data_IF_019393462148
#
_entry.id   IF_019393462148
#
_cell.length_a   1.000
_cell.length_b   1.000
_cell.length_c   1.000
_cell.angle_alpha   90.00
_cell.angle_beta   90.00
_cell.angle_gamma   90.00
#
_symmetry.space_group_name_H-M   'P 1'
#
loop_
_entity.id
_entity.type
_entity.pdbx_description
1 polymer ?
#
# COMPACT_ATOMS: atom_id res chain seq x y z
N UNK A 1 5.81 -4.27 -18.09
CA UNK A 1 6.38 -4.58 -16.77
C UNK A 1 7.55 -3.90 -16.85
N UNK A 2 8.62 -3.39 -15.59
CA UNK A 2 9.49 -2.70 -15.73
C UNK A 2 10.92 -3.76 -16.48
N UNK A 3 11.75 -3.31 -17.04
CA UNK A 3 13.04 -4.52 -17.33
C UNK A 3 13.71 -4.43 -15.76
N UNK A 4 13.84 -4.47 -15.00
CA UNK A 4 14.07 -4.39 -13.51
C UNK A 4 13.42 -5.89 -12.81
N UNK A 5 12.45 -5.73 -13.26
CA UNK A 5 11.06 -6.58 -12.17
C UNK A 5 11.22 -7.86 -13.31
N UNK A 6 11.43 -7.80 -14.58
CA UNK A 6 11.74 -8.97 -15.28
C UNK A 6 12.58 -9.52 -15.09
N UNK A 7 14.05 -9.17 -14.90
CA UNK A 7 14.97 -10.17 -14.67
C UNK A 7 15.07 -10.68 -13.04
N UNK A 8 14.41 -9.99 -12.28
CA UNK A 8 14.34 -10.23 -11.14
C UNK A 8 13.05 -11.55 -11.18
N UNK A 9 12.22 -11.70 -12.02
CA UNK A 9 11.25 -12.70 -11.93
C UNK A 9 12.05 -13.76 -12.87
N UNK A 10 12.61 -13.42 -14.01
CA UNK A 10 13.19 -15.00 -14.86
C UNK A 10 14.33 -15.73 -13.84
N UNK A 11 14.58 -15.13 -12.18
CA UNK A 11 15.25 -16.38 -12.01
C UNK A 11 14.79 -16.74 -10.53
N UNK A 12 13.23 -17.08 -10.46
CA UNK A 12 12.43 -17.18 -9.95
C UNK A 12 12.75 -19.01 -10.11
N UNK A 13 12.42 -19.86 -8.43
CA UNK A 13 11.78 -21.26 -9.21
C UNK A 13 10.48 -21.52 -9.33
N UNK A 14 9.93 -22.45 -9.74
CA UNK A 14 8.61 -22.46 -9.70
C UNK A 14 8.18 -22.19 -8.67
N UNK A 15 7.02 -21.17 -8.84
CA UNK A 15 6.22 -21.09 -7.61
C UNK A 15 6.38 -20.28 -6.78
N UNK A 16 7.74 -19.12 -6.92
CA UNK A 16 8.91 -18.08 -6.08
C UNK A 16 7.73 -16.75 -6.60
N UNK A 17 8.10 -15.89 -5.73
CA UNK A 17 7.85 -14.86 -5.60
C UNK A 17 8.76 -13.46 -5.06
N UNK A 18 9.34 -12.56 -5.73
CA UNK A 18 10.32 -11.60 -5.50
C UNK A 18 9.14 -10.75 -4.53
N UNK A 19 9.96 -9.99 -3.18
CA UNK A 19 9.36 -8.43 -3.03
C UNK A 19 10.30 -7.49 -3.35
N UNK A 20 9.70 -6.63 -3.55
CA UNK A 20 10.49 -5.14 -4.23
C UNK A 20 9.91 -4.35 -3.03
N UNK A 21 10.94 -3.53 -2.12
CA UNK A 21 10.19 -3.45 -1.21
C UNK A 21 10.85 -1.70 -0.90
N UNK A 22 10.71 -0.49 -0.25
CA UNK A 22 11.40 0.43 0.67
C UNK A 22 11.00 0.78 1.92
N UNK A 23 11.66 1.58 2.75
CA UNK A 23 11.67 1.90 3.85
C UNK A 23 12.27 3.25 4.10
N UNK A 24 11.49 3.83 5.57
CA UNK A 24 12.27 4.72 6.51
C UNK A 24 13.65 4.51 6.58
N UNK A 25 14.39 5.32 7.17
CA UNK A 25 15.44 5.15 7.71
C UNK A 25 15.64 4.66 9.39
N UNK A 26 13.94 4.66 9.57
CA UNK A 26 14.04 4.32 11.25
C UNK A 26 12.83 3.35 10.90
N UNK A 27 12.57 2.17 9.94
CA UNK A 27 12.01 1.18 9.79
C UNK A 27 10.33 1.55 10.24
N UNK A 28 10.05 2.78 10.11
CA UNK A 28 8.76 3.07 10.82
C UNK A 28 7.71 3.00 9.13
N UNK A 29 7.88 3.33 8.19
CA UNK A 29 7.42 3.31 6.93
C UNK A 29 7.66 2.56 6.31
N UNK A 30 7.06 1.67 5.60
CA UNK A 30 7.65 0.80 4.89
C UNK A 30 6.53 0.60 3.24
N UNK A 31 6.94 0.46 2.10
CA UNK A 31 5.91 -0.13 1.23
C UNK A 31 6.51 -1.08 0.43
N UNK A 32 5.91 -2.24 0.13
CA UNK A 32 6.31 -3.50 -1.14
C UNK A 32 5.27 -3.85 -2.28
N UNK A 33 6.14 -4.00 -3.28
CA UNK A 33 5.53 -4.64 -4.17
C UNK A 33 5.80 -6.18 -4.18
N UNK A 34 4.59 -7.31 -4.24
CA UNK A 34 4.86 -8.92 -4.43
C UNK A 34 4.68 -8.82 -5.91
N UNK A 35 5.54 -9.49 -6.50
CA UNK A 35 6.06 -9.33 -7.81
C UNK A 35 6.20 -11.17 -8.29
N UNK A 36 5.33 -12.07 -9.08
CA UNK A 36 5.46 -13.51 -9.29
C UNK A 36 5.60 -13.25 -11.04
N UNK A 37 6.09 -14.80 -11.73
CA UNK A 37 6.43 -14.42 -12.69
C UNK A 37 5.52 -14.28 -13.66
N UNK A 38 3.76 -14.26 -13.26
CA UNK A 38 2.81 -13.24 -14.24
C UNK A 38 3.09 -11.46 -14.35
N UNK A 39 3.65 -11.35 -13.08
CA UNK A 39 4.39 -10.07 -12.82
C UNK A 39 3.62 -9.42 -11.51
N UNK A 40 3.67 -8.30 -11.21
CA UNK A 40 3.00 -7.23 -9.81
C UNK A 40 1.72 -7.79 -9.58
N UNK A 41 1.11 -8.41 -8.38
CA UNK A 41 0.14 -9.14 -7.92
C UNK A 41 -0.12 -8.59 -6.47
N UNK A 42 0.77 -7.22 -5.93
CA UNK A 42 -0.49 -7.03 -4.47
C UNK A 42 1.03 -5.71 -4.36
N UNK A 43 0.76 -4.07 -4.01
CA UNK A 43 1.31 -3.41 -2.92
C UNK A 43 0.63 -3.64 -1.45
N UNK A 44 1.53 -3.62 -0.90
CA UNK A 44 1.16 -3.72 0.66
C UNK A 44 1.90 -2.36 0.95
N UNK A 45 1.06 -1.10 1.73
CA UNK A 45 1.94 -0.27 2.69
C UNK A 45 1.26 -0.48 4.20
N UNK A 46 2.92 -0.47 4.72
CA UNK A 46 3.19 -0.37 6.21
C UNK A 46 3.80 0.39 7.30
N UNK A 47 2.88 0.35 8.43
CA UNK A 47 3.45 1.89 9.29
C UNK A 47 3.25 1.46 10.45
N UNK A 48 4.57 1.41 11.54
CA UNK A 48 4.67 1.81 12.94
C UNK A 48 3.34 2.62 13.55
N UNK A 49 2.27 2.21 13.92
CA UNK A 49 1.19 3.29 14.55
C UNK A 49 1.17 3.72 15.24
N UNK A 50 2.30 3.71 16.35
CA UNK A 50 2.61 4.67 17.65
C UNK A 50 2.85 5.97 16.53
N UNK A 51 3.68 6.28 15.96
CA UNK A 51 4.37 6.93 15.15
C UNK A 51 3.39 7.61 13.85
N UNK A 52 2.30 7.28 13.53
CA UNK A 52 2.14 7.78 12.35
C UNK A 52 0.90 8.87 12.40
N UNK A 53 0.96 10.11 11.97
CA UNK A 53 0.33 11.11 11.87
C UNK A 53 -0.71 11.50 10.75
N UNK A 54 0.14 10.39 9.52
CA UNK A 54 -1.37 10.43 8.69
C UNK A 54 -0.38 9.49 8.04
N UNK A 55 -1.49 8.93 7.07
CA UNK A 55 -1.44 7.83 6.05
C UNK A 55 -0.79 8.52 4.79
N UNK A 56 -0.85 10.10 4.94
CA UNK A 56 -0.18 10.29 3.49
C UNK A 56 1.14 9.98 3.76
N UNK A 57 2.04 10.07 4.81
CA UNK A 57 3.15 9.94 4.58
C UNK A 57 3.84 8.65 4.02
N UNK A 58 2.99 7.52 4.12
CA UNK A 58 3.28 6.05 3.32
C UNK A 58 3.63 6.33 1.71
N UNK A 59 3.07 7.89 1.32
CA UNK A 59 3.58 8.49 0.00
C UNK A 59 4.95 8.78 -0.21
N UNK A 60 6.02 9.46 0.47
CA UNK A 60 7.19 9.38 0.91
C UNK A 60 7.99 7.78 0.96
N UNK A 61 7.52 6.71 1.06
CA UNK A 61 7.97 5.87 0.65
C UNK A 61 7.42 4.57 -0.23
N UNK A 62 6.72 5.08 -0.95
CA UNK A 62 6.47 4.45 -2.18
C UNK A 62 7.11 3.10 -3.14
N UNK A 63 7.21 2.40 -3.45
CA UNK A 63 8.27 2.00 -4.78
C UNK A 63 8.48 2.90 -6.31
N UNK A 64 9.69 2.61 -6.74
CA UNK A 64 9.86 3.76 -7.78
C UNK A 64 8.68 3.64 -8.61
N UNK A 65 8.04 2.03 -9.02
CA UNK A 65 7.03 2.04 -9.80
C UNK A 65 5.77 3.52 -9.58
N UNK A 66 5.47 3.91 -8.66
CA UNK A 66 4.59 4.44 -7.97
C UNK A 66 5.18 5.80 -7.11
N UNK A 67 6.00 6.43 -6.93
CA UNK A 67 6.54 7.13 -5.87
C UNK A 67 6.10 8.59 -6.78
N UNK A 68 6.64 8.65 -8.34
CA UNK A 68 6.69 10.05 -9.51
C UNK A 68 5.28 9.87 -9.59
N UNK A 69 4.18 9.04 -9.43
CA UNK A 69 2.93 8.47 -9.54
C UNK A 69 1.69 8.82 -8.40
N UNK A 70 2.18 9.06 -7.59
CA UNK A 70 1.46 10.07 -6.59
C UNK A 70 1.27 11.34 -6.54
N UNK A 71 0.12 11.45 -7.54
CA UNK A 71 -0.20 12.77 -7.91
C UNK A 71 -1.86 12.55 -8.54
N UNK A 72 -2.53 13.69 -8.64
CA UNK A 72 -3.80 13.54 -8.72
C UNK A 72 -4.46 13.25 -9.74
N UNK A 73 -5.96 12.30 -10.32
CA UNK A 73 -5.64 11.47 -11.27
C UNK A 73 -5.20 10.13 -10.92
N UNK A 74 -3.97 9.85 -10.92
CA UNK A 74 -2.96 8.25 -10.51
C UNK A 74 -3.99 7.18 -9.52
N UNK A 75 -4.04 6.57 -9.87
CA UNK A 75 -5.12 5.79 -8.86
C UNK A 75 -4.30 5.09 -7.41
N UNK A 76 -2.90 5.48 -7.26
CA UNK A 76 -2.09 5.71 -6.28
C UNK A 76 -2.40 6.39 -5.60
N UNK A 77 -2.37 7.48 -6.22
CA UNK A 77 -2.45 8.85 -5.03
C UNK A 77 -4.29 8.94 -4.75
N UNK A 78 -5.49 8.22 -5.70
CA UNK A 78 -6.94 7.65 -5.11
C UNK A 78 -6.51 7.36 -3.75
N UNK A 79 -5.99 5.97 -3.63
CA UNK A 79 -6.18 5.25 -2.86
C UNK A 79 -5.52 5.68 -1.45
N UNK A 80 -4.11 6.77 -1.52
CA UNK A 80 -3.19 7.32 -0.53
C UNK A 80 -4.60 8.31 -0.06
N UNK A 81 -4.73 9.00 -0.46
CA UNK A 81 -6.10 10.57 -0.14
C UNK A 81 -7.65 9.71 0.36
N UNK A 82 -7.48 8.24 -0.23
CA UNK A 82 -8.69 7.47 0.45
C UNK A 82 -8.29 7.25 1.77
N UNK A 83 -7.23 6.92 2.04
CA UNK A 83 -6.72 6.21 3.63
C UNK A 83 -6.82 7.53 4.21
N UNK A 84 -6.15 8.67 4.05
CA UNK A 84 -5.98 9.87 4.56
C UNK A 84 -7.36 10.00 4.99
N UNK A 85 -7.79 9.87 4.12
CA UNK A 85 -9.31 10.84 4.22
C UNK A 85 -10.19 9.82 5.33
N UNK A 86 -10.31 8.78 5.23
CA UNK A 86 -10.58 7.58 6.32
C UNK A 86 -10.05 8.13 7.75
N UNK A 87 -9.00 8.16 7.77
CA UNK A 87 -7.81 8.45 9.11
C UNK A 87 -8.49 9.98 10.06
N UNK A 88 -8.82 10.94 8.72
CA UNK A 88 -8.86 12.05 9.32
C UNK A 88 -10.38 11.78 10.27
N UNK A 89 -11.34 11.41 9.04
CA UNK A 89 -13.16 10.79 9.85
C UNK A 89 -12.98 9.58 11.38
N UNK A 90 -11.61 8.89 11.13
CA UNK A 90 -11.56 8.19 12.29
C UNK A 90 -11.04 9.25 13.59
N UNK A 91 -10.36 10.32 13.51
CA UNK A 91 -10.40 11.19 14.60
C UNK A 91 -10.62 10.88 15.94
N UNK A 92 -12.09 10.54 15.80
CA UNK A 92 -12.71 10.11 17.21
C UNK A 92 -12.23 9.27 18.34
N UNK A 93 -11.69 7.90 17.02
CA UNK A 93 -10.87 6.72 17.97
C UNK A 93 -9.93 6.89 18.43
N UNK A 94 -9.09 8.10 18.45
CA UNK A 94 -7.63 8.60 19.09
C UNK A 94 -7.80 7.87 20.55
N UNK A 95 -8.85 8.01 20.96
CA UNK A 95 -8.94 6.89 22.83
C UNK A 95 -8.43 6.15 22.59
N UNK A 96 -9.31 5.55 21.63
CA UNK A 96 -8.69 3.88 21.66
C UNK A 96 -7.28 3.58 21.50
N UNK A 97 -6.24 4.79 21.24
CA UNK A 97 -5.11 4.07 20.48
C UNK A 97 -5.26 3.89 19.21
N UNK A 98 -4.25 4.23 18.10
CA UNK A 98 -3.54 4.32 17.05
C UNK A 98 -3.58 2.83 16.05
N UNK A 99 -4.49 2.04 16.99
CA UNK A 99 -3.99 0.69 16.68
C UNK A 99 -5.91 0.35 16.39
N UNK A 100 -6.29 1.32 17.14
CA UNK A 100 -8.02 1.06 16.88
C UNK A 100 -8.62 1.91 16.24
N UNK A 101 -7.67 3.00 15.63
CA UNK A 101 -7.95 4.06 14.79
C UNK A 101 -7.14 3.69 12.82
N UNK A 102 -6.40 3.04 13.10
CA UNK A 102 -6.11 2.03 12.05
C UNK A 102 -7.10 1.26 11.64
N UNK A 103 -7.43 0.24 12.16
CA UNK A 103 -8.53 -0.57 12.16
C UNK A 103 -9.78 -0.30 11.51
N UNK A 104 -10.18 0.90 11.95
CA UNK A 104 -11.51 1.65 11.59
C UNK A 104 -11.12 2.61 10.30
N UNK A 105 -10.10 2.92 10.17
CA UNK A 105 -9.45 3.83 8.76
C UNK A 105 -9.45 2.39 7.86
N UNK A 106 -9.18 1.52 8.02
CA UNK A 106 -8.68 0.34 6.93
C UNK A 106 -9.83 -0.29 6.54
N UNK A 107 -10.61 -0.73 7.95
CA UNK A 107 -12.32 -0.85 7.57
C UNK A 107 -13.39 0.24 6.53
N UNK A 108 -13.39 1.12 6.73
CA UNK A 108 -13.72 2.58 6.11
C UNK A 108 -13.55 2.46 4.70
N UNK A 109 -12.00 2.82 4.12
CA UNK A 109 -11.39 1.92 2.90
C UNK A 109 -12.31 0.98 2.18
N UNK A 110 -11.76 0.14 2.97
CA UNK A 110 -12.66 -1.53 2.34
C UNK A 110 -14.34 -0.98 1.89
N UNK A 111 -14.98 -0.76 3.19
CA UNK A 111 -16.57 -0.54 2.72
C UNK A 111 -16.81 0.44 2.48
N UNK A 112 -16.30 1.58 1.75
CA UNK A 112 -16.14 2.85 0.45
C UNK A 112 -15.68 1.44 -0.91
N UNK A 113 -15.78 0.62 -1.44
CA UNK A 113 -15.17 -0.75 -1.95
C UNK A 113 -13.79 -0.93 -2.90
N UNK A 114 -12.85 0.08 -1.80
CA UNK A 114 -11.41 -0.70 -2.41
C UNK A 114 -10.79 -2.28 -2.28
N UNK A 115 -10.63 -2.60 -3.37
CA UNK A 115 -10.26 -3.97 -2.97
C UNK A 115 -8.74 -4.24 -1.97
N UNK A 116 -9.08 -4.11 -0.90
CA UNK A 116 -8.29 -4.35 0.30
C UNK A 116 -8.00 -6.11 0.63
N UNK A 117 -6.87 -6.46 0.34
CA UNK A 117 -6.87 -7.58 0.72
C UNK A 117 -6.36 -7.85 2.38
N UNK A 118 -6.58 -9.29 2.53
CA UNK A 118 -6.07 -9.62 3.99
C UNK A 118 -6.82 -9.10 5.02
N UNK A 119 -7.06 -9.32 6.00
CA UNK A 119 -8.04 -8.93 7.30
C UNK A 119 -7.20 -8.04 8.46
N UNK A 120 -8.49 -8.18 9.45
CA UNK A 120 -8.30 -7.23 10.40
C UNK A 120 -6.63 -8.16 11.51
N UNK A 121 -6.33 -8.82 11.37
CA UNK A 121 -4.78 -9.52 11.43
C UNK A 121 -3.98 -8.72 11.10
N UNK A 122 -3.77 -8.67 9.81
CA UNK A 122 -2.38 -7.85 9.00
C UNK A 122 -2.90 -6.00 9.48
N UNK A 123 -4.11 -5.98 9.77
CA UNK A 123 -4.00 -4.52 9.93
C UNK A 123 -3.49 -3.87 11.19
N UNK A 124 -3.78 -5.12 12.45
CA UNK A 124 -3.59 -4.60 13.32
C UNK A 124 -1.73 -4.59 13.46
N UNK A 125 -0.88 -4.71 12.58
CA UNK A 125 0.01 -4.88 12.35
C UNK A 125 0.73 -3.26 11.79
N UNK A 126 -0.35 -2.20 11.23
CA UNK A 126 -0.11 -1.29 10.80
C UNK A 126 -0.16 -1.69 8.85
N UNK A 127 -0.29 -2.72 8.69
CA UNK A 127 0.25 -2.78 7.12
C UNK A 127 -2.30 -2.36 6.90
N UNK A 128 -1.85 -2.66 5.14
CA UNK A 128 -3.06 -2.53 3.95
C UNK A 128 -1.87 -3.29 2.87
N UNK A 129 -3.04 -4.15 2.49
CA UNK A 129 -2.50 -4.25 1.05
C UNK A 129 -3.88 -4.59 0.55
N UNK A 130 -3.57 -4.07 -1.51
CA UNK A 130 -4.37 -4.09 -2.36
C UNK A 130 -3.72 -4.78 -3.25
N UNK A 131 -4.76 -5.18 -4.81
CA UNK A 131 -4.41 -5.70 -5.66
C UNK A 131 -3.69 -4.10 -6.51
N UNK A 132 -2.40 -4.93 -7.24
CA UNK A 132 -1.80 -4.34 -7.92
C UNK A 132 -2.51 -3.72 -9.01
N UNK A 133 -3.46 -4.04 -9.74
CA UNK A 133 -4.25 -3.42 -10.90
C UNK A 133 -4.84 -2.45 -10.24
N UNK A 134 -5.11 -2.06 -8.86
CA UNK A 134 -6.05 -0.34 -8.37
C UNK A 134 -5.36 0.42 -8.26
N UNK A 135 -3.57 0.07 -8.02
CA UNK A 135 -3.01 1.45 -7.99
C UNK A 135 -1.89 1.21 -8.81
N UNK A 136 -2.19 0.45 -9.50
CA UNK A 136 -0.88 0.88 -11.18
C UNK A 136 -1.25 1.85 -11.62
N UNK A 137 -0.28 2.84 -11.96
CA UNK A 137 -0.05 3.32 -13.27
C UNK A 137 -1.49 3.33 -14.33
N UNK A 138 -2.15 4.49 -14.30
CA UNK A 138 -3.23 4.76 -15.67
C UNK A 138 -2.99 4.10 -16.74
N UNK A 139 -1.70 4.67 -17.48
CA UNK A 139 -0.89 4.07 -18.71
C UNK A 139 -0.91 2.74 -18.63
N UNK A 140 -1.11 1.59 -17.76
CA UNK A 140 -1.04 0.26 -17.76
C UNK A 140 -2.28 -0.21 -17.84
N UNK A 141 -3.24 0.38 -17.73
CA UNK A 141 -4.67 0.02 -17.27
C UNK A 141 -5.47 0.32 -18.73
N UNK A 142 -4.95 1.32 -19.62
CA UNK A 142 -5.61 1.16 -20.96
C UNK A 142 -4.34 0.69 -22.23
N UNK A 143 -3.73 -0.45 -21.82
CA UNK A 143 -2.91 -0.98 -22.32
C UNK A 143 -3.48 -2.66 -22.56
#
# INVERSE_FOLDING_TARGET
>A
MKPAWRTMSTALAPGGAVVEGTCDELGRLASWVLLDPAGPRTLTLAAKLSTLDSPATLAERLPKALIHRNVPGEPIHEFVSALDGAWRDAAPFTAFGPRQRWLRTVSAVRAAGWPILAGPARWRLGEVTVRWQTVAPSYLTNS
#
